data_IF_271907383114
#
_entry.id   IF_271907383114
#
_cell.length_a   1.000
_cell.length_b   1.000
_cell.length_c   1.000
_cell.angle_alpha   90.00
_cell.angle_beta   90.00
_cell.angle_gamma   90.00
#
_symmetry.space_group_name_H-M   'P 1'
#
loop_
_entity.id
_entity.type
_entity.pdbx_description
1 polymer ?
#
# COMPACT_ATOMS: atom_id res chain seq x y z
N UNK A 1 3.47 9.97 12.26
CA UNK A 1 2.85 9.38 10.74
C UNK A 1 3.68 8.29 10.87
N UNK A 2 3.46 6.84 10.16
CA UNK A 2 3.81 5.45 9.79
C UNK A 2 3.49 5.54 8.32
N UNK A 3 4.53 5.64 7.68
CA UNK A 3 4.08 5.35 6.46
C UNK A 3 5.32 4.19 5.84
N UNK A 4 4.56 3.02 4.84
CA UNK A 4 4.89 1.76 4.42
C UNK A 4 4.82 1.79 3.39
N UNK A 5 5.57 0.97 2.23
CA UNK A 5 5.32 0.67 0.74
C UNK A 5 5.41 -0.94 0.48
N UNK A 6 5.06 -1.22 -0.10
CA UNK A 6 4.73 -2.96 -0.24
C UNK A 6 5.58 -2.87 -1.74
N UNK A 7 6.85 -3.46 -1.70
CA UNK A 7 7.53 -3.45 -3.49
C UNK A 7 6.67 -3.92 -4.12
N UNK A 8 6.89 -4.14 -5.53
CA UNK A 8 6.23 -4.99 -6.45
C UNK A 8 7.15 -6.53 -6.66
N UNK A 9 7.95 -6.04 -6.10
CA UNK A 9 8.98 -7.78 -6.42
C UNK A 9 8.43 -8.61 -5.07
N UNK A 10 7.94 -8.07 -4.15
CA UNK A 10 7.32 -8.71 -2.63
C UNK A 10 6.61 -10.17 -3.36
N UNK A 11 6.02 -11.01 -2.60
CA UNK A 11 5.61 -12.00 -2.85
C UNK A 11 3.67 -12.01 -2.63
N UNK A 12 3.24 -11.22 -3.39
CA UNK A 12 1.67 -10.62 -3.69
C UNK A 12 1.02 -11.87 -2.46
N UNK A 13 0.51 -11.78 -1.20
CA UNK A 13 -0.57 -12.51 -0.64
C UNK A 13 -1.88 -12.66 -0.57
N UNK A 14 -2.17 -11.39 -1.49
CA UNK A 14 -3.12 -10.56 -1.17
C UNK A 14 -3.15 -9.60 -2.32
N UNK A 15 -4.41 -9.28 -3.21
CA UNK A 15 -4.80 -8.13 -3.43
C UNK A 15 -5.23 -6.59 -2.88
N UNK A 16 -4.40 -5.78 -3.54
CA UNK A 16 -5.22 -4.03 -2.82
C UNK A 16 -6.14 -3.83 -3.94
N UNK A 17 -7.15 -4.59 -3.93
CA UNK A 17 -8.19 -4.25 -5.33
C UNK A 17 -9.09 -2.69 -4.99
N UNK A 18 -8.98 -2.54 -4.24
CA UNK A 18 -9.75 -1.06 -3.24
C UNK A 18 -9.15 -0.63 -2.09
N UNK A 19 -9.10 0.90 -2.13
CA UNK A 19 -8.70 1.82 -0.86
C UNK A 19 -9.15 1.17 0.05
N UNK A 20 -9.14 1.31 1.60
CA UNK A 20 -9.73 1.13 2.71
C UNK A 20 -9.15 1.82 3.97
N UNK A 21 -9.60 2.24 5.06
CA UNK A 21 -9.18 2.98 6.24
C UNK A 21 -10.11 2.26 7.31
N UNK A 22 -9.17 1.87 8.10
CA UNK A 22 -9.97 1.78 9.54
C UNK A 22 -9.60 2.52 10.72
N UNK A 23 -10.72 2.43 11.36
CA UNK A 23 -10.76 3.35 12.41
C UNK A 23 -10.98 2.77 13.81
N UNK A 24 -10.09 2.87 14.86
CA UNK A 24 -10.83 2.19 16.44
C UNK A 24 -10.73 0.67 15.96
N UNK A 25 -10.33 -0.13 15.04
CA UNK A 25 -10.95 -1.13 15.15
C UNK A 25 -12.53 -1.84 15.22
N UNK A 26 -13.39 -0.66 14.68
CA UNK A 26 -14.69 -0.34 15.01
C UNK A 26 -15.50 -0.17 13.56
N UNK A 27 -14.54 0.31 12.82
CA UNK A 27 -15.28 0.98 11.67
C UNK A 27 -14.00 0.59 10.43
N UNK A 28 -14.71 0.46 9.25
CA UNK A 28 -13.78 0.25 8.10
C UNK A 28 -14.75 0.81 6.81
N UNK A 29 -13.87 1.89 6.37
CA UNK A 29 -14.57 2.69 5.67
C UNK A 29 -13.75 2.54 3.87
N UNK A 30 -14.79 1.83 2.85
CA UNK A 30 -14.13 1.16 1.84
C UNK A 30 -14.32 2.75 0.70
N UNK A 31 -13.56 2.77 -0.12
CA UNK A 31 -13.98 3.30 -1.33
C UNK A 31 -13.83 2.82 -2.82
N UNK A 32 -15.52 2.67 -3.28
CA UNK A 32 -15.14 2.00 -4.64
C UNK A 32 -15.34 3.56 -5.45
N UNK A 33 -15.07 3.00 -6.77
CA UNK A 33 -14.88 4.22 -8.03
C UNK A 33 -15.92 5.19 -7.68
N UNK A 34 -17.35 5.45 -7.44
CA UNK A 34 -18.23 6.36 -7.07
C UNK A 34 -18.76 6.34 -5.86
N UNK A 35 -18.60 5.40 -5.08
CA UNK A 35 -19.66 4.93 -3.56
C UNK A 35 -18.50 4.52 -2.46
N UNK A 36 -18.99 4.64 -1.41
CA UNK A 36 -18.67 4.63 -0.28
C UNK A 36 -19.30 3.09 0.37
N UNK A 37 -18.30 2.14 1.15
CA UNK A 37 -19.07 1.59 1.47
C UNK A 37 -18.38 1.62 3.07
N UNK A 38 -19.52 1.36 4.24
CA UNK A 38 -19.15 1.96 5.72
C UNK A 38 -19.58 0.61 6.46
N UNK A 39 -18.23 -0.49 7.17
CA UNK A 39 -18.45 -1.93 7.30
C UNK A 39 -18.64 -2.00 9.07
N UNK A 40 -19.29 -2.24 9.91
CA UNK A 40 -19.47 -2.33 11.35
C UNK A 40 -19.78 -3.40 12.16
N UNK A 41 -20.12 -4.48 11.32
CA UNK A 41 -19.95 -5.59 12.12
C UNK A 41 -18.46 -6.20 12.55
N UNK A 42 -18.16 -6.49 13.75
CA UNK A 42 -17.18 -6.93 14.36
C UNK A 42 -16.24 -7.87 13.55
N UNK A 43 -17.04 -8.82 13.17
CA UNK A 43 -16.62 -10.16 12.31
C UNK A 43 -15.61 -9.41 10.74
N UNK A 44 -16.68 -8.66 10.43
CA UNK A 44 -16.18 -7.65 9.05
C UNK A 44 -14.84 -6.58 9.10
N UNK A 45 -15.23 -6.18 10.20
CA UNK A 45 -14.11 -5.73 10.49
C UNK A 45 -12.76 -6.06 11.09
N UNK A 46 -13.08 -7.48 11.65
CA UNK A 46 -11.49 -7.99 11.61
C UNK A 46 -10.94 -8.69 10.59
N UNK A 47 -11.91 -9.34 9.81
CA UNK A 47 -10.89 -9.40 8.25
C UNK A 47 -10.39 -8.41 7.49
N UNK A 48 -10.74 -6.79 7.37
CA UNK A 48 -10.04 -6.28 6.74
C UNK A 48 -8.87 -5.47 7.97
N UNK A 49 -8.86 -6.01 9.58
CA UNK A 49 -7.49 -5.52 9.90
C UNK A 49 -6.90 -6.72 9.68
N UNK A 50 -7.09 -8.07 9.46
CA UNK A 50 -6.17 -9.51 8.93
C UNK A 50 -5.77 -9.08 7.68
N UNK A 51 -6.38 -8.81 6.85
CA UNK A 51 -5.66 -7.96 5.24
C UNK A 51 -4.71 -7.00 5.74
N UNK A 52 -5.16 -6.10 6.75
CA UNK A 52 -4.11 -4.76 6.83
C UNK A 52 -2.58 -5.52 7.24
N UNK A 53 -2.96 -6.10 8.24
CA UNK A 53 -1.82 -6.95 8.90
C UNK A 53 -0.65 -7.40 7.97
N UNK A 54 -1.47 -8.25 7.24
CA UNK A 54 -0.94 -9.77 5.92
C UNK A 54 -0.19 -8.14 4.97
N UNK A 55 -0.69 -7.33 4.58
CA UNK A 55 0.16 -5.80 3.66
C UNK A 55 1.15 -5.51 4.61
N UNK A 56 1.20 -5.32 6.37
CA UNK A 56 2.00 -4.75 6.94
C UNK A 56 3.36 -5.58 6.95
N UNK A 57 2.96 -6.63 7.21
CA UNK A 57 4.12 -7.73 7.62
C UNK A 57 5.36 -7.96 6.14
N UNK A 58 4.84 -7.58 4.89
CA UNK A 58 5.21 -7.17 3.34
C UNK A 58 5.54 -6.13 3.22
N UNK A 59 5.75 -4.69 4.02
CA UNK A 59 5.64 -3.68 4.10
C UNK A 59 7.27 -2.99 4.08
N UNK A 60 7.82 -2.24 3.39
CA UNK A 60 9.22 -1.70 3.89
C UNK A 60 8.77 -0.27 4.58
N UNK A 61 9.16 0.11 5.87
CA UNK A 61 9.40 1.17 6.64
C UNK A 61 10.68 2.18 6.71
N UNK A 62 10.92 3.21 6.73
CA UNK A 62 11.80 4.12 7.58
C UNK A 62 13.13 4.34 6.18
N UNK A 63 14.35 3.77 6.55
CA UNK A 63 15.61 3.96 5.73
C UNK A 63 15.29 2.93 4.77
N UNK A 64 14.84 1.56 5.05
CA UNK A 64 14.58 0.62 4.07
C UNK A 64 13.85 1.44 3.03
N UNK A 65 13.00 1.57 3.45
CA UNK A 65 11.62 2.53 2.53
C UNK A 65 12.51 3.09 1.89
N UNK A 66 13.05 4.37 2.28
CA UNK A 66 13.58 5.64 1.54
C UNK A 66 14.74 4.71 1.05
N UNK A 67 15.74 3.68 1.01
CA UNK A 67 16.58 3.58 0.05
C UNK A 67 15.95 2.60 -0.99
N UNK A 68 14.75 2.07 -0.85
CA UNK A 68 14.43 1.29 -2.45
C UNK A 68 13.51 2.72 -2.93
N UNK A 69 12.71 3.66 -2.55
CA UNK A 69 12.20 4.82 -3.16
C UNK A 69 13.91 5.66 -3.79
N UNK A 70 14.95 5.89 -3.40
CA UNK A 70 16.09 6.64 -3.99
C UNK A 70 16.65 5.50 -5.25
N UNK A 71 16.76 4.17 -4.79
CA UNK A 71 16.68 3.54 -6.46
C UNK A 71 15.86 3.70 -7.28
N UNK A 72 14.67 3.31 -7.18
CA UNK A 72 13.93 3.52 -8.44
C UNK A 72 13.73 5.27 -8.74
N UNK A 73 13.73 6.29 -7.80
CA UNK A 73 14.31 7.60 -8.54
C UNK A 73 15.51 7.72 -9.37
N UNK A 74 16.43 7.01 -8.95
CA UNK A 74 17.65 7.40 -9.49
C UNK A 74 17.88 6.97 -11.15
N UNK A 75 17.17 5.38 -10.77
CA UNK A 75 16.84 4.59 -12.10
C UNK A 75 16.03 5.34 -13.05
N UNK A 76 14.59 6.06 -12.62
CA UNK A 76 13.65 6.46 -13.18
C UNK A 76 14.46 8.05 -14.11
N UNK A 77 15.40 8.91 -13.24
CA UNK A 77 16.25 9.61 -14.09
C UNK A 77 17.52 9.27 -14.88
N UNK A 78 17.72 8.52 -14.68
CA UNK A 78 18.70 7.50 -15.93
C UNK A 78 18.07 7.64 -16.89
N UNK A 79 16.50 6.82 -17.20
CA UNK A 79 16.50 6.35 -18.15
C UNK A 79 15.84 8.30 -18.96
N UNK A 80 15.56 8.82 -18.40
CA UNK A 80 14.98 10.18 -18.72
C UNK A 80 16.30 11.06 -19.50
N UNK A 81 17.28 11.05 -18.84
CA UNK A 81 19.02 11.40 -19.36
C UNK A 81 19.03 10.61 -20.18
N UNK A 82 19.08 9.62 -21.03
CA UNK A 82 19.44 8.27 -22.01
C UNK A 82 18.01 8.38 -22.97
N UNK A 83 16.80 8.91 -23.12
CA UNK A 83 15.46 8.93 -23.93
C UNK A 83 15.58 10.44 -24.74
N UNK A 84 16.67 11.36 -24.66
CA UNK A 84 16.44 12.31 -25.56
C UNK A 84 17.33 12.38 -26.35
N UNK A 85 17.91 11.37 -27.20
CA UNK A 85 19.08 11.05 -27.66
C UNK A 85 18.72 10.59 -29.24
N UNK A 86 16.92 10.44 -29.68
CA UNK A 86 16.79 10.14 -30.90
C UNK A 86 16.01 10.67 -31.58
#
# INVERSE_FOLDING_TARGET
MDIRIIPLSARQQDIANHSFVIRDDRTVTVETVHAEIVVTDPRDVALYVDKFERFASMALAGDAMRTMLEGVRNDFLREQETGWAE
#
